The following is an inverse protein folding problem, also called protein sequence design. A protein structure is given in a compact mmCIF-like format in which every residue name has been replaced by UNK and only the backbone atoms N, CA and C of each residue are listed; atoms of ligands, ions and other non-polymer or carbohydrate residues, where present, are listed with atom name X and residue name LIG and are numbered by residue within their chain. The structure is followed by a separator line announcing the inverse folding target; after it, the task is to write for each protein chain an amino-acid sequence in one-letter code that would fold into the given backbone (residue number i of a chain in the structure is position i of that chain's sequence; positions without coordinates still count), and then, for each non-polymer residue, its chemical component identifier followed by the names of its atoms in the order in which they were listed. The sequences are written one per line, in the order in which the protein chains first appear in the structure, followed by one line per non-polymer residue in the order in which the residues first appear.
data_IF_275126254041
#
_entry.id   IF_275126254041
#
_cell.length_a   1.000
_cell.length_b   1.000
_cell.length_c   1.000
_cell.angle_alpha   90.00
_cell.angle_beta   90.00
_cell.angle_gamma   90.00
#
_symmetry.space_group_name_H-M   'P 1'
#
loop_
_entity.id
_entity.type
_entity.pdbx_description
1 polymer ?
#
# COMPACT_ATOMS: atom_id res chain seq x y z
N UNK A 1 54.67 59.67 23.91
CA UNK A 1 53.88 59.63 24.95
C UNK A 1 53.24 61.07 25.50
N UNK A 2 51.52 61.11 24.96
CA UNK A 2 51.55 62.67 25.60
C UNK A 2 51.47 62.83 26.92
N UNK A 3 52.33 64.11 27.31
CA UNK A 3 52.74 64.68 28.75
C UNK A 3 51.14 64.81 29.09
N UNK A 4 50.58 65.37 29.98
CA UNK A 4 49.46 66.11 30.82
C UNK A 4 50.15 66.21 32.24
N UNK A 5 49.52 67.47 31.86
CA UNK A 5 50.49 68.57 32.97
C UNK A 5 48.90 69.01 34.03
N UNK A 6 48.26 67.97 35.01
CA UNK A 6 47.05 68.48 36.15
C UNK A 6 48.16 69.80 36.98
N UNK A 7 47.86 70.75 36.51
CA UNK A 7 48.77 71.77 37.61
C UNK A 7 47.48 72.07 39.17
N UNK A 8 47.34 71.05 39.80
CA UNK A 8 47.21 71.70 41.31
C UNK A 8 47.61 71.80 42.38
N UNK A 9 47.80 72.62 43.47
CA UNK A 9 48.63 72.83 44.67
C UNK A 9 48.97 71.81 45.63
N UNK A 10 49.98 72.14 45.98
CA UNK A 10 50.54 71.05 47.44
C UNK A 10 49.99 69.93 47.50
N UNK A 11 51.35 69.17 47.73
CA UNK A 11 51.59 67.71 48.11
C UNK A 11 51.39 66.91 47.00
N UNK A 12 52.30 66.75 45.35
CA UNK A 12 52.56 65.61 45.08
C UNK A 12 53.66 65.13 45.41
N UNK A 13 52.96 63.81 45.68
CA UNK A 13 53.35 62.55 45.57
C UNK A 13 53.89 61.76 44.07
N UNK A 14 54.93 62.13 43.63
CA UNK A 14 55.52 61.53 42.20
C UNK A 14 55.20 59.65 42.77
N UNK A 15 53.82 59.98 42.33
CA UNK A 15 53.73 58.49 41.53
C UNK A 15 54.00 57.97 40.55
N UNK A 16 55.19 57.43 40.09
CA UNK A 16 56.03 56.86 38.88
C UNK A 16 55.03 55.62 38.96
N UNK A 17 53.81 55.49 38.27
CA UNK A 17 53.49 54.05 37.28
C UNK A 17 54.79 53.47 36.76
N UNK A 18 55.89 53.06 37.91
CA UNK A 18 56.80 52.03 37.13
C UNK A 18 55.39 50.90 36.20
N UNK A 19 56.11 50.70 35.23
CA UNK A 19 55.18 49.95 34.37
C UNK A 19 54.86 48.61 35.19
N UNK A 20 55.09 48.20 36.24
CA UNK A 20 54.52 47.02 36.64
C UNK A 20 53.40 46.59 36.77
N UNK A 21 52.24 47.21 35.40
CA UNK A 21 51.33 46.97 35.76
C UNK A 21 50.37 46.34 34.11
N UNK A 22 52.01 46.79 33.64
CA UNK A 22 51.70 45.93 32.53
C UNK A 22 52.06 44.45 32.15
N UNK A 23 51.04 44.05 32.77
CA UNK A 23 50.96 42.11 32.61
C UNK A 23 51.98 42.14 31.59
N UNK A 24 52.66 41.73 31.16
CA UNK A 24 53.26 40.90 29.46
C UNK A 24 52.14 40.82 28.66
N UNK A 25 51.97 41.40 27.76
CA UNK A 25 51.41 41.07 26.38
C UNK A 25 51.46 39.79 26.31
N UNK A 26 50.29 39.14 27.44
CA UNK A 26 50.90 37.45 26.71
C UNK A 26 50.19 37.53 25.52
N UNK A 27 50.74 36.52 24.88
CA UNK A 27 50.59 36.15 23.41
C UNK A 27 49.45 35.36 23.70
N UNK A 28 47.95 35.57 22.71
CA UNK A 28 46.99 34.96 23.21
C UNK A 28 47.41 33.23 22.75
N UNK A 29 47.53 32.60 23.84
CA UNK A 29 47.75 31.13 23.72
C UNK A 29 46.74 30.02 24.30
N UNK A 30 45.86 29.76 23.59
CA UNK A 30 44.82 28.12 23.63
C UNK A 30 45.22 27.51 24.38
N UNK A 31 44.54 27.16 25.20
CA UNK A 31 44.72 26.31 26.42
C UNK A 31 45.85 26.54 27.87
N UNK A 32 45.44 27.95 28.03
CA UNK A 32 46.43 28.72 29.04
C UNK A 32 45.40 28.68 30.18
N UNK A 33 44.30 28.82 30.10
CA UNK A 33 43.34 28.61 31.37
C UNK A 33 42.53 29.87 31.47
N UNK A 34 42.56 31.11 30.24
CA UNK A 34 42.24 32.33 30.02
C UNK A 34 41.74 33.18 28.98
N UNK A 35 40.55 32.89 28.85
CA UNK A 35 40.10 33.77 27.59
C UNK A 35 40.45 34.92 27.33
N UNK A 36 40.86 35.41 26.36
CA UNK A 36 41.54 36.81 25.92
C UNK A 36 40.41 37.48 25.33
N UNK A 37 39.51 38.71 25.88
CA UNK A 37 38.22 38.84 25.09
C UNK A 37 38.86 40.12 23.74
N UNK A 38 38.03 39.50 22.75
CA UNK A 38 38.16 39.66 21.00
C UNK A 38 39.58 39.43 20.55
N UNK A 39 40.20 38.11 21.22
CA UNK A 39 41.64 37.08 20.27
C UNK A 39 40.55 35.78 20.58
N UNK A 40 40.22 35.36 21.71
CA UNK A 40 39.82 33.60 21.84
C UNK A 40 38.41 33.76 21.82
N UNK A 41 37.42 32.90 21.27
CA UNK A 41 36.05 32.94 21.66
C UNK A 41 36.18 31.89 23.38
N UNK A 42 36.83 30.73 23.14
CA UNK A 42 37.01 29.94 24.50
C UNK A 42 38.33 30.18 25.06
N UNK A 43 38.77 29.21 25.96
CA UNK A 43 40.09 28.55 26.39
C UNK A 43 39.55 27.54 27.75
N UNK A 44 39.41 26.39 27.57
CA UNK A 44 39.83 25.29 28.67
C UNK A 44 40.62 24.95 29.56
N UNK A 45 41.79 25.82 28.90
CA UNK A 45 43.10 25.46 29.91
C UNK A 45 43.75 23.73 29.68
N UNK A 46 43.73 23.41 28.28
CA UNK A 46 44.58 22.26 27.77
C UNK A 46 44.65 22.64 26.18
N UNK A 47 45.72 21.62 25.79
CA UNK A 47 46.12 21.42 24.35
C UNK A 47 45.43 20.35 23.76
N UNK A 48 44.45 19.94 24.28
CA UNK A 48 43.56 18.63 23.63
C UNK A 48 42.49 19.42 22.93
N UNK A 49 42.62 18.69 21.36
CA UNK A 49 41.28 18.82 20.52
C UNK A 49 40.08 18.40 20.92
N UNK A 50 39.17 18.45 20.17
CA UNK A 50 37.52 18.19 20.25
C UNK A 50 37.39 18.08 21.96
N UNK A 51 37.47 19.03 22.88
CA UNK A 51 36.26 19.53 24.02
C UNK A 51 35.86 20.73 23.94
N UNK A 52 36.15 21.01 25.26
CA UNK A 52 35.02 22.40 25.52
C UNK A 52 35.34 23.58 24.45
N UNK A 53 36.40 23.56 23.87
CA UNK A 53 37.03 24.75 23.67
C UNK A 53 38.45 23.86 22.23
N UNK A 54 38.20 24.38 21.00
CA UNK A 54 39.07 23.89 19.97
C UNK A 54 40.61 24.58 20.21
N UNK A 55 41.33 24.06 19.53
CA UNK A 55 42.81 24.05 19.94
C UNK A 55 43.87 25.64 19.23
N UNK A 56 42.17 25.85 18.37
CA UNK A 56 42.56 27.21 17.47
C UNK A 56 41.39 28.46 18.18
N UNK A 57 40.64 28.06 19.30
CA UNK A 57 40.41 28.91 20.90
C UNK A 57 38.90 29.51 19.79
N UNK A 58 38.16 28.79 19.39
CA UNK A 58 37.17 28.78 18.67
C UNK A 58 36.48 27.83 19.49
N UNK A 59 35.11 27.83 19.70
CA UNK A 59 33.85 27.09 20.38
C UNK A 59 33.42 25.87 19.58
N UNK A 60 33.03 24.72 19.54
CA UNK A 60 32.57 23.94 19.13
C UNK A 60 31.69 24.18 18.29
N UNK A 61 31.62 24.00 16.83
CA UNK A 61 30.64 24.25 16.02
C UNK A 61 29.71 23.12 14.53
N UNK A 62 28.76 22.93 15.25
CA UNK A 62 28.30 21.87 14.47
C UNK A 62 28.02 21.86 12.65
N UNK A 63 28.06 21.16 12.21
CA UNK A 63 28.71 21.19 10.65
C UNK A 63 29.95 21.64 10.45
N UNK A 64 31.32 21.46 10.82
CA UNK A 64 32.16 22.31 10.52
C UNK A 64 33.41 20.53 10.23
N UNK A 65 32.78 19.61 10.02
CA UNK A 65 33.22 18.22 9.95
C UNK A 65 34.26 17.40 11.25
N UNK A 66 34.23 17.98 12.48
CA UNK A 66 35.03 17.92 13.55
C UNK A 66 33.84 17.53 14.57
N UNK A 67 33.67 16.21 15.70
CA UNK A 67 33.18 16.15 16.55
C UNK A 67 33.66 16.62 18.03
N UNK A 68 32.84 17.40 18.07
CA UNK A 68 33.78 18.35 19.78
C UNK A 68 33.38 18.68 21.07
N UNK A 69 33.50 18.59 22.00
CA UNK A 69 32.75 18.75 23.58
C UNK A 69 31.57 17.49 23.54
N UNK A 70 30.38 18.35 23.53
CA UNK A 70 29.17 17.59 23.76
C UNK A 70 28.36 16.85 22.46
N UNK A 71 29.35 17.23 21.29
CA UNK A 71 28.71 17.10 20.17
C UNK A 71 28.54 15.16 19.90
N UNK A 72 27.86 14.80 19.38
CA UNK A 72 27.01 13.15 19.07
C UNK A 72 27.55 12.66 17.87
N UNK A 73 27.78 13.73 17.21
CA UNK A 73 28.32 13.24 15.67
C UNK A 73 28.65 14.63 14.82
N UNK A 74 29.18 15.14 13.98
CA UNK A 74 29.41 15.97 13.02
C UNK A 74 30.00 15.75 11.58
N UNK A 75 28.80 15.78 10.71
CA UNK A 75 29.03 15.33 9.41
C UNK A 75 29.71 16.34 8.23
N UNK A 76 29.81 17.34 8.45
CA UNK A 76 30.72 18.94 8.37
C UNK A 76 29.64 19.59 7.53
N UNK A 77 28.35 19.25 7.40
CA UNK A 77 27.43 20.36 6.74
C UNK A 77 26.50 20.60 7.42
N UNK A 78 25.22 21.47 7.52
CA UNK A 78 24.03 21.77 7.44
C UNK A 78 22.93 21.36 7.17
N UNK A 79 22.91 20.13 6.92
CA UNK A 79 21.66 19.18 6.67
C UNK A 79 21.33 18.39 7.81
N UNK A 80 20.04 18.26 7.77
CA UNK A 80 19.82 17.72 9.16
C UNK A 80 19.27 15.73 8.89
N UNK A 81 18.99 15.05 7.27
CA UNK A 81 18.76 14.51 6.91
C UNK A 81 19.41 13.22 6.69
N UNK A 82 20.66 13.63 7.30
CA UNK A 82 22.25 12.57 6.76
C UNK A 82 22.63 12.11 8.07
N UNK A 83 23.96 11.85 8.16
CA UNK A 83 24.65 10.98 8.81
C UNK A 83 24.38 11.77 10.82
N UNK A 84 24.34 13.17 10.53
CA UNK A 84 24.04 13.84 11.50
C UNK A 84 23.29 15.34 11.61
N UNK A 85 22.35 15.46 12.77
CA UNK A 85 21.56 16.90 12.82
C UNK A 85 22.14 17.97 12.71
N UNK A 86 21.65 18.92 12.53
CA UNK A 86 22.07 20.64 12.95
C UNK A 86 22.52 20.88 14.38
N UNK A 87 22.09 20.01 15.06
CA UNK A 87 21.86 19.81 16.56
C UNK A 87 23.01 19.52 17.22
N UNK A 88 23.94 18.35 16.24
CA UNK A 88 24.72 17.44 16.48
C UNK A 88 24.47 16.47 17.35
N UNK A 89 23.17 15.82 17.41
CA UNK A 89 22.78 14.48 17.93
C UNK A 89 22.60 13.86 17.13
N UNK A 90 22.63 12.53 17.14
CA UNK A 90 22.70 11.39 16.26
C UNK A 90 21.31 11.55 16.08
N UNK A 91 21.06 10.45 14.59
CA UNK A 91 20.11 10.30 14.22
C UNK A 91 18.78 9.42 14.73
N UNK A 92 17.61 9.88 15.58
CA UNK A 92 16.72 9.01 15.56
C UNK A 92 15.39 9.25 15.48
N UNK A 93 14.42 7.85 15.28
CA UNK A 93 13.19 8.01 15.11
C UNK A 93 12.21 8.57 16.08
N UNK A 94 11.91 9.39 15.61
CA UNK A 94 10.54 10.36 16.69
C UNK A 94 10.66 11.64 16.65
N UNK A 95 11.83 12.41 15.98
CA UNK A 95 12.62 13.52 16.46
C UNK A 95 12.14 14.56 15.43
N UNK A 96 10.85 14.39 14.59
CA UNK A 96 10.42 14.86 13.45
C UNK A 96 11.49 15.26 12.10
N UNK A 97 12.24 14.29 11.83
CA UNK A 97 13.51 14.45 10.87
C UNK A 97 13.45 13.17 10.06
N UNK A 98 12.88 13.09 9.10
CA UNK A 98 13.27 12.31 8.00
C UNK A 98 14.50 12.09 7.36
N UNK A 99 15.11 11.02 8.21
CA UNK A 99 16.70 10.57 8.15
C UNK A 99 17.04 9.60 7.18
N UNK A 100 18.38 9.63 6.72
CA UNK A 100 18.49 8.29 5.67
C UNK A 100 18.26 7.13 6.42
N UNK A 101 17.21 6.58 5.12
CA UNK A 101 16.97 4.87 5.88
C UNK A 101 15.28 4.88 6.54
N UNK A 102 14.91 5.98 6.66
CA UNK A 102 13.69 6.29 7.14
C UNK A 102 12.70 6.06 6.33
N UNK A 103 11.59 5.60 6.47
CA UNK A 103 10.53 5.81 5.58
C UNK A 103 9.37 7.18 6.04
N UNK A 104 9.23 7.29 6.84
CA UNK A 104 8.44 8.79 7.68
C UNK A 104 8.95 9.14 8.98
N UNK A 105 8.99 10.13 9.63
CA UNK A 105 8.69 10.57 11.31
C UNK A 105 7.95 11.50 11.08
N UNK A 106 6.92 11.31 12.83
CA UNK A 106 6.24 11.97 12.60
C UNK A 106 6.88 13.12 14.07
N UNK A 107 7.79 13.33 14.51
CA UNK A 107 7.91 13.70 15.43
C UNK A 107 7.88 13.48 17.13
N UNK A 108 7.20 11.80 17.08
CA UNK A 108 6.62 11.47 18.41
C UNK A 108 7.14 9.73 18.79
N UNK A 109 6.52 8.73 19.67
CA UNK A 109 6.77 7.36 19.90
C UNK A 109 5.91 6.72 20.29
N UNK A 110 4.64 6.97 19.21
CA UNK A 110 3.29 6.63 19.23
C UNK A 110 3.52 5.38 18.26
N UNK A 111 3.21 4.43 18.16
CA UNK A 111 3.64 3.47 17.57
C UNK A 111 2.25 2.97 16.97
N UNK A 112 0.85 3.65 16.59
CA UNK A 112 -0.06 3.76 16.11
C UNK A 112 -1.12 5.07 15.26
N UNK A 113 0.01 5.70 15.19
CA UNK A 113 -0.25 7.05 14.65
C UNK A 113 0.49 6.93 13.05
N UNK A 114 0.65 8.09 12.05
CA UNK A 114 0.91 8.10 10.96
C UNK A 114 2.58 7.39 10.30
N UNK A 115 2.99 7.12 11.74
CA UNK A 115 4.62 6.74 11.44
C UNK A 115 5.05 5.39 12.65
N UNK A 116 5.03 4.45 12.60
CA UNK A 116 5.91 3.53 13.32
C UNK A 116 7.14 3.93 14.00
N UNK A 117 7.51 3.48 15.37
CA UNK A 117 8.74 3.70 16.15
C UNK A 117 10.29 3.26 15.18
N UNK A 118 9.85 2.20 14.45
CA UNK A 118 11.05 1.76 13.22
C UNK A 118 10.73 2.74 12.51
N UNK A 119 10.32 3.99 12.27
CA UNK A 119 10.38 4.80 11.26
C UNK A 119 10.33 4.33 9.60
N UNK A 120 9.17 2.80 9.87
CA UNK A 120 8.95 3.00 8.69
C UNK A 120 6.98 2.76 8.95
N UNK A 121 6.53 2.95 7.40
CA UNK A 121 5.18 3.23 7.84
C UNK A 121 4.23 2.40 7.78
N UNK A 122 2.90 2.23 8.49
CA UNK A 122 2.48 1.57 8.95
C UNK A 122 2.29 0.46 7.81
N UNK A 123 1.88 -0.69 7.75
CA UNK A 123 1.48 -2.02 7.31
C UNK A 123 0.45 -2.79 7.46
N UNK A 124 -0.41 -2.63 6.56
CA UNK A 124 -1.31 -3.62 6.80
C UNK A 124 -1.23 -5.42 7.00
N UNK A 125 -1.27 -5.81 8.05
CA UNK A 125 -1.15 -7.18 8.20
C UNK A 125 0.09 -7.35 9.18
N UNK A 126 0.31 -6.63 10.34
CA UNK A 126 1.51 -6.30 10.97
C UNK A 126 1.02 -6.86 12.31
N UNK A 127 -0.18 -6.88 12.62
CA UNK A 127 -0.23 -7.50 14.11
C UNK A 127 -1.36 -6.02 14.83
N UNK A 128 -1.12 -4.73 14.29
CA UNK A 128 -1.29 -3.47 14.47
C UNK A 128 -2.45 -2.48 13.99
N UNK A 129 -3.49 -2.62 14.10
CA UNK A 129 -4.68 -1.73 13.85
C UNK A 129 -3.74 -0.15 14.03
N UNK A 130 -3.41 0.73 12.77
CA UNK A 130 -2.43 2.13 12.65
C UNK A 130 -3.80 2.90 12.28
N UNK A 131 -3.26 4.04 12.46
CA UNK A 131 -4.13 5.12 11.92
C UNK A 131 -4.75 5.36 10.11
N UNK A 132 -5.96 5.11 9.68
CA UNK A 132 -5.98 4.96 8.41
C UNK A 132 -6.59 3.14 8.10
N UNK A 133 -6.35 2.29 9.07
CA UNK A 133 -6.60 1.09 9.08
C UNK A 133 -7.60 0.88 10.01
N UNK A 134 -8.98 -0.11 9.28
CA UNK A 134 -10.21 -0.56 9.86
C UNK A 134 -10.25 -1.64 10.64
N UNK A 135 -9.27 -2.44 10.15
CA UNK A 135 -8.75 -3.44 11.14
C UNK A 135 -7.20 -4.03 10.61
N UNK A 136 -6.58 -4.72 11.49
CA UNK A 136 -5.50 -5.84 11.02
C UNK A 136 -5.68 -7.31 11.73
N UNK A 137 -5.44 -8.00 11.04
CA UNK A 137 -5.44 -9.52 11.87
C UNK A 137 -4.41 -9.88 11.38
N UNK A 138 -2.91 -9.46 11.15
CA UNK A 138 -1.84 -9.67 11.65
C UNK A 138 -1.15 -10.70 10.36
N UNK A 139 -1.48 -10.90 9.52
CA UNK A 139 -1.65 -11.78 8.20
C UNK A 139 -1.41 -11.23 6.83
N UNK A 140 -1.10 -11.89 6.08
CA UNK A 140 -1.49 -11.11 4.56
C UNK A 140 -2.59 -12.05 3.81
N UNK A 141 -3.54 -12.61 4.04
CA UNK A 141 -4.67 -13.65 3.90
C UNK A 141 -5.72 -12.46 3.69
N UNK A 142 -6.39 -12.46 2.66
CA UNK A 142 -7.50 -11.52 2.03
C UNK A 142 -9.10 -12.06 2.50
N UNK A 143 -9.25 -13.82 2.88
CA UNK A 143 -10.15 -14.01 3.15
C UNK A 143 -10.80 -14.21 4.69
N UNK A 144 -9.87 -13.65 5.58
CA UNK A 144 -10.15 -13.70 7.43
C UNK A 144 -10.67 -12.40 7.99
N UNK A 145 -9.86 -12.43 8.92
CA UNK A 145 -10.33 -11.34 9.93
C UNK A 145 -10.17 -9.55 9.50
N UNK A 146 -9.54 -9.59 8.35
CA UNK A 146 -9.27 -8.21 7.44
C UNK A 146 -8.83 -8.27 6.66
N UNK A 147 -8.84 -7.56 5.19
CA UNK A 147 -8.59 -7.77 3.89
C UNK A 147 -6.82 -6.89 4.21
N UNK A 148 -6.04 -7.44 3.44
CA UNK A 148 -4.75 -7.23 2.79
C UNK A 148 -5.27 -5.59 2.70
N UNK A 149 -6.49 -4.85 2.42
CA UNK A 149 -6.42 -2.88 2.39
C UNK A 149 -6.62 -2.50 3.44
N UNK A 150 -6.71 -3.82 4.47
CA UNK A 150 -6.69 -3.29 6.10
C UNK A 150 -8.33 -2.49 6.01
N UNK A 151 -9.34 -3.24 5.29
CA UNK A 151 -10.83 -3.13 5.48
C UNK A 151 -11.48 -4.52 6.14
N UNK A 152 -12.65 -3.79 6.41
CA UNK A 152 -13.71 -5.19 7.05
C UNK A 152 -14.06 -5.71 6.25
N UNK A 153 -14.18 -7.19 6.05
CA UNK A 153 -14.65 -8.13 5.28
C UNK A 153 -15.93 -7.93 4.78
N UNK A 154 -16.36 -7.77 3.89
CA UNK A 154 -17.67 -7.03 3.33
C UNK A 154 -18.44 -7.85 2.31
N UNK A 155 -19.55 -8.27 2.25
CA UNK A 155 -20.37 -8.96 0.86
C UNK A 155 -20.59 -7.44 -0.03
N UNK A 156 -20.18 -8.25 -1.70
CA UNK A 156 -19.86 -7.49 -2.41
C UNK A 156 -18.29 -7.05 -3.27
N UNK A 157 -17.51 -7.30 -1.65
CA UNK A 157 -16.24 -6.66 -2.44
C UNK A 157 -15.25 -6.76 -3.31
N UNK A 158 -15.75 -8.46 -3.46
CA UNK A 158 -14.84 -9.00 -4.69
C UNK A 158 -14.13 -10.28 -4.31
N UNK A 159 -14.00 -10.63 -2.63
CA UNK A 159 -13.24 -11.41 -2.19
C UNK A 159 -14.39 -12.47 -0.95
N UNK A 160 -14.29 -13.60 -1.43
CA UNK A 160 -15.07 -14.66 -0.48
C UNK A 160 -14.71 -15.02 0.00
N UNK A 161 -15.28 -14.51 1.43
CA UNK A 161 -15.14 -14.49 2.96
C UNK A 161 -15.39 -15.56 3.83
N UNK A 162 -14.77 -15.85 4.98
CA UNK A 162 -15.12 -17.63 5.56
C UNK A 162 -16.69 -16.90 6.40
N UNK A 163 -16.89 -17.63 5.57
CA UNK A 163 -18.83 -17.40 6.22
C UNK A 163 -19.35 -17.18 4.95
N UNK A 164 -18.92 -16.79 3.84
CA UNK A 164 -19.98 -16.46 2.71
C UNK A 164 -20.54 -17.65 1.71
N UNK A 165 -21.14 -17.63 0.99
CA UNK A 165 -20.95 -18.70 0.16
C UNK A 165 -21.12 -18.46 -1.07
N UNK A 166 -21.15 -17.09 -1.51
CA UNK A 166 -21.05 -16.57 -2.68
C UNK A 166 -20.38 -14.75 -2.36
N UNK A 167 -19.46 -14.62 -3.35
CA UNK A 167 -19.36 -12.76 -3.39
C UNK A 167 -19.24 -12.41 -5.06
N UNK A 168 -19.53 -11.38 -5.43
CA UNK A 168 -19.71 -11.30 -7.25
C UNK A 168 -19.27 -9.76 -7.32
N UNK A 169 -18.59 -9.00 -6.06
CA UNK A 169 -17.83 -7.53 -6.03
C UNK A 169 -18.58 -6.65 -6.29
N UNK A 170 -20.37 -6.95 -6.14
CA UNK A 170 -21.05 -5.45 -6.26
C UNK A 170 -22.40 -5.76 -4.99
N UNK A 171 -23.00 -4.68 -5.30
CA UNK A 171 -23.93 -4.61 -4.02
C UNK A 171 -25.85 -4.69 -4.88
N UNK A 172 -25.68 -5.79 -5.62
CA UNK A 172 -26.86 -5.60 -6.43
C UNK A 172 -27.60 -7.13 -5.73
N UNK A 173 -28.27 -6.87 -4.83
CA UNK A 173 -28.97 -7.68 -4.11
C UNK A 173 -29.72 -9.01 -5.21
N UNK A 174 -30.31 -8.88 -6.44
CA UNK A 174 -30.62 -9.64 -7.57
C UNK A 174 -30.30 -10.39 -8.55
N UNK A 175 -28.32 -10.85 -8.21
CA UNK A 175 -27.56 -11.10 -9.41
C UNK A 175 -27.13 -12.28 -8.77
N UNK A 176 -25.79 -12.96 -9.27
CA UNK A 176 -25.20 -13.94 -9.03
C UNK A 176 -24.99 -14.12 -7.30
N UNK A 177 -25.03 -13.12 -6.25
CA UNK A 177 -24.82 -13.02 -5.20
C UNK A 177 -25.71 -12.21 -4.26
N UNK A 178 -26.88 -12.09 -3.03
CA UNK A 178 -27.17 -11.94 -2.39
C UNK A 178 -26.18 -11.11 -1.79
N UNK A 179 -26.77 -9.52 -1.35
CA UNK A 179 -26.10 -8.77 -0.35
C UNK A 179 -26.18 -9.46 0.68
N UNK A 180 -26.58 -10.65 1.51
CA UNK A 180 -26.56 -10.95 2.15
C UNK A 180 -25.50 -12.47 2.25
N UNK A 181 -24.96 -12.63 1.03
CA UNK A 181 -23.98 -13.62 0.71
C UNK A 181 -24.38 -14.74 0.67
N UNK A 182 -25.53 -14.75 0.41
CA UNK A 182 -26.18 -16.14 0.16
C UNK A 182 -26.18 -16.42 -1.15
N UNK A 183 -26.31 -17.44 -1.98
CA UNK A 183 -26.78 -17.17 -3.21
C UNK A 183 -28.33 -17.10 -3.81
N UNK A 184 -28.22 -15.56 -4.56
CA UNK A 184 -29.68 -15.85 -4.41
C UNK A 184 -30.52 -16.19 -5.71
N UNK A 185 -29.73 -17.33 -6.56
CA UNK A 185 -30.06 -18.22 -7.52
C UNK A 185 -30.75 -19.13 -6.89
N UNK A 186 -31.96 -19.49 -7.02
CA UNK A 186 -33.16 -19.75 -7.35
C UNK A 186 -33.74 -20.11 -8.22
N UNK A 187 -32.40 -21.20 -8.71
CA UNK A 187 -33.17 -22.33 -9.72
C UNK A 187 -32.33 -24.17 -10.16
N UNK A 188 -33.17 -24.38 -9.94
CA UNK A 188 -32.56 -25.97 -9.99
C UNK A 188 -32.11 -26.79 -11.12
N UNK A 189 -30.44 -25.43 -11.52
CA UNK A 189 -30.01 -25.63 -13.03
C UNK A 189 -28.62 -25.05 -12.86
N UNK A 190 -27.54 -24.87 -14.05
CA UNK A 190 -26.42 -23.79 -13.52
C UNK A 190 -27.06 -22.89 -14.12
N UNK A 191 -26.39 -21.79 -13.45
CA UNK A 191 -26.53 -20.43 -13.97
C UNK A 191 -25.65 -19.94 -15.09
N UNK A 192 -25.97 -18.61 -15.73
CA UNK A 192 -24.77 -18.14 -17.14
C UNK A 192 -25.10 -16.77 -16.54
N UNK A 193 -24.38 -16.13 -17.10
CA UNK A 193 -24.51 -14.52 -17.32
C UNK A 193 -23.90 -14.18 -18.72
N UNK A 194 -25.05 -13.89 -20.06
CA UNK A 194 -24.33 -13.26 -21.11
C UNK A 194 -23.71 -11.80 -21.14
N UNK A 195 -23.21 -11.29 -20.29
CA UNK A 195 -22.59 -10.10 -20.15
C UNK A 195 -23.27 -9.21 -20.45
N UNK A 196 -24.97 -9.48 -20.40
CA UNK A 196 -26.02 -7.89 -20.76
C UNK A 196 -26.84 -7.81 -19.88
N UNK A 197 -26.40 -7.89 -17.96
CA UNK A 197 -27.24 -7.61 -16.93
C UNK A 197 -28.88 -8.60 -16.57
N UNK A 198 -28.88 -9.49 -17.98
CA UNK A 198 -29.99 -10.23 -17.93
C UNK A 198 -29.41 -11.86 -17.34
N UNK A 199 -29.68 -12.12 -16.20
CA UNK A 199 -29.74 -13.57 -15.77
C UNK A 199 -30.58 -14.65 -16.22
N UNK A 200 -30.12 -15.81 -16.71
CA UNK A 200 -31.14 -16.69 -16.68
C UNK A 200 -30.14 -18.56 -16.51
N UNK A 201 -31.15 -19.32 -16.37
CA UNK A 201 -30.66 -20.35 -15.73
C UNK A 201 -30.22 -21.45 -17.20
N UNK A 202 -30.00 -22.50 -17.04
CA UNK A 202 -29.70 -23.84 -17.73
C UNK A 202 -30.14 -24.77 -17.44
N UNK A 203 -30.98 -25.03 -18.16
CA UNK A 203 -31.92 -26.11 -17.77
C UNK A 203 -32.11 -27.44 -19.06
N UNK A 204 -31.49 -28.70 -18.64
CA UNK A 204 -31.20 -29.70 -19.56
C UNK A 204 -33.00 -30.11 -19.20
N UNK A 205 -33.38 -30.66 -20.70
CA UNK A 205 -34.69 -31.13 -20.80
C UNK A 205 -35.03 -32.35 -19.49
N UNK A 206 -36.07 -32.71 -19.29
CA UNK A 206 -36.29 -33.73 -19.00
C UNK A 206 -36.26 -35.08 -19.64
N UNK A 207 -36.83 -35.19 -20.56
CA UNK A 207 -37.33 -36.22 -21.88
C UNK A 207 -35.95 -35.87 -22.87
N UNK A 208 -36.26 -36.64 -24.05
CA UNK A 208 -35.65 -36.86 -24.72
C UNK A 208 -36.71 -36.60 -26.60
N UNK A 209 -36.36 -35.82 -27.10
CA UNK A 209 -37.61 -35.04 -28.12
C UNK A 209 -38.12 -34.01 -27.56
N UNK A 210 -37.51 -33.31 -26.56
CA UNK A 210 -37.69 -32.05 -26.38
C UNK A 210 -37.05 -30.88 -26.75
N UNK A 211 -38.06 -29.74 -27.00
CA UNK A 211 -37.32 -28.18 -27.52
C UNK A 211 -37.25 -27.49 -26.14
N UNK A 212 -36.33 -26.40 -26.52
CA UNK A 212 -35.83 -25.87 -25.59
C UNK A 212 -36.83 -24.45 -25.54
N UNK A 213 -38.24 -24.55 -26.47
CA UNK A 213 -39.46 -23.78 -25.89
C UNK A 213 -40.48 -24.23 -25.44
N UNK A 214 -39.85 -26.00 -25.44
CA UNK A 214 -41.13 -26.42 -24.30
C UNK A 214 -40.16 -26.24 -22.83
N UNK A 215 -38.95 -26.73 -22.89
CA UNK A 215 -38.59 -26.43 -21.68
C UNK A 215 -38.23 -25.26 -20.99
N UNK A 216 -37.86 -24.48 -21.81
CA UNK A 216 -37.92 -22.83 -20.69
C UNK A 216 -39.50 -22.30 -20.56
N UNK A 217 -40.89 -22.70 -21.02
CA UNK A 217 -42.10 -22.29 -20.73
C UNK A 217 -42.60 -21.99 -19.60
N UNK A 218 -41.94 -22.86 -18.67
CA UNK A 218 -42.19 -22.45 -17.09
C UNK A 218 -41.04 -21.78 -16.31
N UNK A 219 -39.92 -21.57 -17.04
CA UNK A 219 -38.71 -20.68 -16.76
C UNK A 219 -38.48 -19.32 -17.30
N UNK A 220 -39.40 -18.60 -17.30
CA UNK A 220 -38.96 -16.75 -18.40
C UNK A 220 -38.78 -16.83 -19.46
N UNK A 221 -38.75 -18.22 -20.70
CA UNK A 221 -39.11 -18.03 -21.67
C UNK A 221 -37.16 -18.29 -22.30
N UNK A 222 -37.13 -18.85 -23.70
CA UNK A 222 -36.16 -19.36 -24.01
C UNK A 222 -34.97 -18.22 -24.19
N UNK A 223 -33.85 -18.12 -23.82
CA UNK A 223 -33.11 -16.98 -23.92
C UNK A 223 -32.29 -17.15 -25.32
N UNK A 224 -32.63 -16.50 -26.55
CA UNK A 224 -31.84 -16.54 -27.79
C UNK A 224 -30.42 -15.62 -27.61
N UNK A 225 -29.59 -14.97 -26.83
CA UNK A 225 -28.69 -14.31 -26.63
C UNK A 225 -27.83 -15.30 -26.01
N UNK A 226 -28.29 -15.74 -24.67
CA UNK A 226 -27.28 -16.33 -24.05
C UNK A 226 -27.13 -18.03 -24.28
N UNK A 227 -28.29 -18.20 -25.45
CA UNK A 227 -27.83 -19.19 -26.22
C UNK A 227 -26.56 -19.04 -27.28
N UNK A 228 -26.04 -18.01 -27.49
CA UNK A 228 -24.91 -17.79 -28.12
C UNK A 228 -23.62 -18.33 -27.67
N UNK A 229 -22.74 -19.94 -28.31
CA UNK A 229 -21.50 -19.69 -27.51
C UNK A 229 -20.38 -19.45 -28.66
N UNK A 230 -19.22 -19.30 -28.45
CA UNK A 230 -18.19 -19.31 -29.24
C UNK A 230 -17.34 -20.24 -28.88
N UNK A 231 -16.81 -21.35 -29.64
CA UNK A 231 -15.62 -22.14 -29.52
C UNK A 231 -16.19 -23.13 -29.14
N UNK A 232 -15.05 -24.61 -28.42
CA UNK A 232 -15.79 -25.87 -28.39
C UNK A 232 -16.17 -26.36 -26.80
N UNK A 233 -17.37 -25.51 -26.45
CA UNK A 233 -17.72 -25.90 -25.22
C UNK A 233 -19.09 -26.11 -25.24
N UNK A 234 -19.15 -27.22 -24.53
CA UNK A 234 -20.18 -28.15 -23.69
C UNK A 234 -21.26 -27.97 -25.07
N UNK A 235 -21.36 -29.11 -25.91
CA UNK A 235 -22.57 -30.19 -25.83
C UNK A 235 -22.10 -31.84 -25.90
N UNK A 236 -22.84 -32.80 -25.75
CA UNK A 236 -22.36 -34.09 -25.22
C UNK A 236 -23.10 -34.43 -26.79
N UNK A 237 -22.04 -34.89 -27.36
CA UNK A 237 -21.83 -34.86 -29.51
C UNK A 237 -22.26 -36.55 -29.36
N UNK A 238 -23.51 -36.84 -29.58
CA UNK A 238 -24.43 -38.10 -29.60
C UNK A 238 -23.98 -38.67 -31.25
N UNK A 239 -23.23 -39.93 -31.29
CA UNK A 239 -23.30 -40.83 -32.61
C UNK A 239 -24.52 -41.52 -32.66
N UNK A 240 -25.40 -41.14 -33.52
CA UNK A 240 -26.86 -42.19 -33.89
C UNK A 240 -26.20 -43.39 -34.53
N UNK A 241 -26.82 -44.41 -33.72
CA UNK A 241 -26.42 -45.94 -34.53
C UNK A 241 -26.70 -45.98 -36.03
N UNK A 242 -25.31 -46.91 -36.23
CA UNK A 242 -25.87 -46.90 -37.87
C UNK A 242 -27.02 -47.43 -38.67
N UNK A 243 -27.58 -47.50 -39.63
CA UNK A 243 -27.96 -47.66 -40.74
C UNK A 243 -27.03 -47.89 -41.99
N UNK A 244 -26.73 -49.49 -41.82
CA UNK A 244 -25.47 -49.57 -42.87
C UNK A 244 -25.45 -49.01 -44.15
N UNK A 245 -24.70 -48.32 -44.33
CA UNK A 245 -24.13 -47.48 -46.08
C UNK A 245 -23.91 -45.64 -45.26
N UNK A 246 -24.39 -45.19 -44.54
CA UNK A 246 -23.94 -43.71 -44.11
C UNK A 246 -23.06 -43.67 -43.77
N UNK A 247 -22.11 -42.32 -43.64
CA UNK A 247 -21.50 -41.47 -43.26
C UNK A 247 -22.02 -41.42 -41.81
N UNK A 248 -21.45 -41.46 -40.93
CA UNK A 248 -21.30 -40.39 -39.16
C UNK A 248 -21.51 -39.35 -39.58
N UNK A 249 -22.84 -38.86 -38.93
CA UNK A 249 -23.51 -37.80 -38.62
C UNK A 249 -23.38 -37.47 -37.34
N UNK A 250 -22.95 -36.13 -37.25
CA UNK A 250 -22.08 -35.98 -35.69
C UNK A 250 -23.87 -35.01 -35.50
N UNK A 251 -24.46 -35.35 -34.93
CA UNK A 251 -25.39 -34.66 -34.12
C UNK A 251 -24.61 -34.02 -32.29
N UNK A 252 -24.93 -32.74 -32.99
CA UNK A 252 -24.93 -31.81 -31.43
C UNK A 252 -26.52 -31.36 -30.75
N UNK A 253 -26.08 -32.43 -29.71
CA UNK A 253 -27.52 -32.08 -29.08
C UNK A 253 -27.61 -30.89 -27.96
N UNK A 254 -26.92 -29.92 -28.37
CA UNK A 254 -27.13 -28.21 -27.57
C UNK A 254 -27.81 -27.55 -28.62
N UNK A 255 -28.90 -26.47 -28.31
CA UNK A 255 -29.26 -25.27 -29.58
C UNK A 255 -28.06 -24.49 -29.53
N UNK A 256 -26.86 -24.71 -29.59
CA UNK A 256 -25.96 -23.33 -28.60
C UNK A 256 -25.14 -22.86 -28.87
N UNK A 257 -24.09 -23.97 -30.21
CA UNK A 257 -22.74 -23.47 -30.61
C UNK A 257 -23.03 -22.97 -32.25
N UNK A 258 -22.19 -21.78 -32.12
CA UNK A 258 -21.91 -21.36 -33.68
C UNK A 258 -21.03 -22.39 -34.28
N UNK A 259 -21.71 -23.53 -34.40
CA UNK A 259 -20.03 -24.23 -34.82
C UNK A 259 -20.67 -25.06 -35.68
N UNK A 260 -21.30 -25.12 -37.11
CA UNK A 260 -21.13 -25.68 -38.12
C UNK A 260 -22.04 -27.35 -37.91
N UNK A 261 -22.99 -27.51 -37.61
CA UNK A 261 -23.90 -27.93 -37.77
C UNK A 261 -24.86 -27.81 -37.36
N UNK A 262 -26.39 -28.25 -37.93
CA UNK A 262 -26.98 -28.97 -39.13
C UNK A 262 -27.23 -28.12 -40.24
N UNK A 263 -27.26 -27.76 -41.56
CA UNK A 263 -27.49 -27.57 -42.69
C UNK A 263 -27.55 -25.67 -42.88
N UNK A 264 -26.16 -25.29 -43.46
CA UNK A 264 -26.27 -24.14 -43.84
C UNK A 264 -26.26 -22.94 -43.61
N UNK A 265 -25.35 -21.58 -43.45
CA UNK A 265 -26.01 -20.86 -43.44
C UNK A 265 -25.76 -19.66 -42.18
N UNK A 266 -24.90 -19.62 -41.45
CA UNK A 266 -24.71 -18.52 -40.54
C UNK A 266 -25.83 -18.20 -39.52
N UNK A 267 -26.79 -19.29 -39.09
CA UNK A 267 -28.02 -19.29 -38.47
C UNK A 267 -28.14 -18.89 -37.20
N UNK A 268 -29.18 -18.35 -36.32
CA UNK A 268 -29.21 -18.18 -35.24
C UNK A 268 -29.70 -19.03 -34.46
N UNK A 269 -29.55 -19.32 -33.10
CA UNK A 269 -30.64 -20.82 -32.56
C UNK A 269 -31.59 -20.99 -32.80
N UNK A 270 -32.06 -22.04 -32.70
CA UNK A 270 -33.60 -22.01 -32.90
C UNK A 270 -33.95 -23.05 -31.67
N UNK A 271 -34.83 -22.53 -31.00
CA UNK A 271 -35.17 -22.64 -29.69
C UNK A 271 -36.68 -24.07 -29.73
N UNK A 272 -36.97 -24.24 -31.48
CA UNK A 272 -38.12 -25.33 -31.53
C UNK A 272 -37.02 -26.47 -31.96
N UNK A 273 -35.41 -26.74 -31.89
CA UNK A 273 -35.03 -27.65 -32.33
C UNK A 273 -35.38 -28.95 -31.06
N UNK A 274 -35.46 -30.36 -31.45
CA UNK A 274 -34.94 -31.23 -30.72
C UNK A 274 -35.20 -32.60 -31.41
N UNK A 275 -34.75 -33.46 -30.96
CA UNK A 275 -33.78 -34.81 -31.41
C UNK A 275 -34.71 -35.93 -30.16
N UNK A 276 -34.98 -37.26 -31.26
CA UNK A 276 -34.86 -38.22 -30.71
C UNK A 276 -33.96 -39.07 -29.97
N UNK A 277 -33.06 -38.55 -29.90
CA UNK A 277 -31.51 -39.05 -29.38
C UNK A 277 -30.74 -38.06 -28.59
N UNK A 278 -31.30 -36.94 -28.19
CA UNK A 278 -30.86 -35.87 -27.30
C UNK A 278 -31.81 -35.53 -26.18
N UNK A 279 -31.22 -34.97 -25.30
CA UNK A 279 -31.68 -34.09 -24.63
C UNK A 279 -30.78 -32.77 -24.05
N UNK A 280 -31.82 -31.89 -24.82
CA UNK A 280 -31.39 -30.48 -25.10
C UNK A 280 -30.75 -30.14 -23.80
N UNK A 281 -30.33 -28.72 -24.09
CA UNK A 281 -29.53 -27.92 -22.97
C UNK A 281 -30.13 -26.76 -22.94
N UNK A 282 -30.98 -25.94 -22.04
CA UNK A 282 -31.47 -24.48 -22.64
C UNK A 282 -31.23 -23.19 -21.86
N UNK A 283 -30.62 -22.22 -22.17
CA UNK A 283 -31.08 -20.95 -21.42
C UNK A 283 -32.16 -20.48 -21.65
N UNK A 284 -32.78 -20.85 -20.37
CA UNK A 284 -33.77 -19.92 -20.20
C UNK A 284 -33.94 -18.46 -19.44
N UNK A 285 -34.87 -17.71 -19.39
CA UNK A 285 -34.92 -16.76 -18.47
C UNK A 285 -35.34 -16.62 -17.32
N UNK A 286 -35.19 -16.05 -16.19
CA UNK A 286 -35.80 -15.77 -15.10
C UNK A 286 -36.82 -14.40 -15.48
#
# INVERSE_FOLDING_TARGET
GIIFFFNDAADAEIYTLTLHGALPISTAVCGDGIVQEGVEECDDGNDVDADACGNDCMLPVCGDGVAEGDEACDDGNDFDGDECTNLCALPSCGDGIVQMGEECDDGNQDDLDECGNSCLLPECGDGKTSVGEECDDGNEVDNDGCTNTCSLPACGDGILQMGEECDDGNDIDNDQCGNDCMINASCGGSLFNPGNGIMGCWYTAPALNMSCTEVCAGHGGFNTQASQHTGNAVGMLFWPNKSNGGNWVTVECSSTDNNTNWGANNGAPDAAFKHSACYVNCACNQ
#
